data_IF_328765513637
#
_entry.id   IF_328765513637
#
_cell.length_a   1.000
_cell.length_b   1.000
_cell.length_c   1.000
_cell.angle_alpha   90.00
_cell.angle_beta   90.00
_cell.angle_gamma   90.00
#
_symmetry.space_group_name_H-M   'P 1'
#
loop_
_entity.id
_entity.type
_entity.pdbx_description
1 polymer ?
#
# COMPACT_ATOMS: atom_id res chain seq x y z
N UNK A 1 10.23 18.99 -2.48
CA UNK A 1 10.72 18.06 -3.23
C UNK A 1 9.71 16.84 -2.65
N UNK A 2 9.46 15.84 -3.63
CA UNK A 2 8.50 14.86 -3.01
C UNK A 2 6.55 15.30 -2.77
N UNK A 3 6.46 16.30 -3.59
CA UNK A 3 5.23 16.99 -3.51
C UNK A 3 4.27 16.00 -3.80
N UNK A 4 4.60 15.56 -5.19
CA UNK A 4 3.35 14.79 -5.33
C UNK A 4 3.02 13.25 -4.39
N UNK A 5 3.80 13.18 -3.10
CA UNK A 5 3.53 12.55 -2.45
C UNK A 5 2.85 12.71 -0.78
N UNK A 6 1.85 12.77 -1.06
CA UNK A 6 0.93 13.00 0.28
C UNK A 6 1.16 12.32 1.15
N UNK A 7 1.12 13.65 2.29
CA UNK A 7 1.25 12.86 3.70
C UNK A 7 2.83 12.63 3.96
N UNK A 8 3.34 12.08 4.99
CA UNK A 8 4.56 11.60 5.69
C UNK A 8 5.80 12.68 5.80
N UNK A 9 5.35 14.02 5.87
CA UNK A 9 6.27 14.94 5.93
C UNK A 9 7.33 14.77 6.98
N UNK A 10 7.17 14.30 7.98
CA UNK A 10 8.17 13.72 8.79
C UNK A 10 9.36 12.98 8.38
N UNK A 11 8.81 11.91 7.79
CA UNK A 11 9.72 10.91 6.57
C UNK A 11 10.29 11.63 5.62
N UNK A 12 9.78 12.28 4.99
CA UNK A 12 10.27 13.07 4.36
C UNK A 12 11.26 14.01 4.61
N UNK A 13 11.32 14.54 5.50
CA UNK A 13 12.10 15.38 6.14
C UNK A 13 13.54 14.76 6.72
N UNK A 14 13.07 13.47 7.58
CA UNK A 14 14.29 12.23 7.67
C UNK A 14 15.37 12.01 6.25
N UNK A 15 14.49 11.80 4.94
CA UNK A 15 15.09 11.58 3.85
C UNK A 15 15.79 12.28 3.30
N UNK A 16 15.22 13.63 3.56
CA UNK A 16 15.76 15.03 2.88
C UNK A 16 17.31 14.90 3.26
N UNK A 17 17.17 14.60 4.66
CA UNK A 17 18.59 15.05 5.42
C UNK A 17 19.41 13.94 5.15
N UNK A 18 19.07 12.64 4.73
CA UNK A 18 19.95 11.74 4.18
C UNK A 18 20.57 11.83 2.97
N UNK A 19 20.11 12.94 1.72
CA UNK A 19 20.70 13.25 0.47
C UNK A 19 22.25 14.25 0.97
N UNK A 20 22.17 14.84 2.35
CA UNK A 20 22.85 16.04 2.94
C UNK A 20 24.29 14.51 3.03
N UNK A 21 25.69 14.92 2.74
CA UNK A 21 26.79 14.24 3.21
C UNK A 21 26.68 14.38 4.18
N UNK A 22 26.82 12.97 5.00
CA UNK A 22 27.49 12.58 6.63
C UNK A 22 27.61 10.80 6.58
N UNK A 23 26.97 10.48 7.92
CA UNK A 23 26.84 9.17 7.95
C UNK A 23 25.59 8.44 7.87
N UNK A 24 25.39 8.09 6.57
CA UNK A 24 24.53 7.61 6.34
C UNK A 24 24.00 6.08 6.58
N UNK A 25 22.93 5.71 6.74
CA UNK A 25 22.60 4.25 7.57
C UNK A 25 22.65 3.76 5.98
N UNK A 26 23.16 1.95 6.12
CA UNK A 26 23.01 1.40 4.62
C UNK A 26 21.85 0.61 4.39
N UNK A 27 20.76 0.25 5.53
CA UNK A 27 19.37 -0.24 5.66
C UNK A 27 18.14 0.97 6.05
N UNK A 28 17.19 0.81 5.17
CA UNK A 28 15.84 1.95 6.00
C UNK A 28 14.98 0.91 5.79
N UNK A 29 14.06 0.52 6.50
CA UNK A 29 12.52 0.30 6.17
C UNK A 29 11.04 0.82 6.36
N UNK A 30 10.55 1.40 5.40
CA UNK A 30 9.42 1.86 5.39
C UNK A 30 8.20 0.78 5.82
N UNK A 31 7.63 0.74 6.90
CA UNK A 31 6.39 -0.10 7.01
C UNK A 31 5.22 0.76 7.38
N UNK A 32 4.48 0.20 7.23
CA UNK A 32 2.77 0.61 7.15
C UNK A 32 1.60 0.16 6.68
N UNK A 33 0.48 0.70 6.33
CA UNK A 33 -0.79 -0.10 5.62
C UNK A 33 -0.35 0.14 4.04
N UNK A 34 -1.11 -1.04 3.55
CA UNK A 34 -0.83 -1.31 2.04
C UNK A 34 -1.44 0.29 0.91
N UNK A 35 -0.83 0.89 0.45
CA UNK A 35 -1.62 1.93 -0.35
C UNK A 35 -1.52 3.14 -0.27
N UNK A 36 -0.47 3.49 0.97
CA UNK A 36 -0.21 4.58 1.46
C UNK A 36 1.10 5.74 0.93
N UNK A 37 1.59 4.46 -0.49
CA UNK A 37 2.71 5.51 -0.83
C UNK A 37 4.39 5.36 -0.51
N UNK A 38 4.11 4.23 0.66
CA UNK A 38 5.80 3.95 0.81
C UNK A 38 6.37 3.51 -0.65
N UNK A 39 6.32 2.59 -1.33
CA UNK A 39 6.87 2.22 -2.60
C UNK A 39 7.54 3.01 -3.11
N UNK A 40 6.64 4.40 -3.51
CA UNK A 40 6.30 5.44 -4.40
C UNK A 40 7.45 6.68 -3.99
N UNK A 41 7.18 6.48 -2.62
CA UNK A 41 8.30 7.44 -1.67
C UNK A 41 9.81 6.94 -1.72
N UNK A 42 9.95 5.30 -1.93
CA UNK A 42 11.27 4.86 -1.59
C UNK A 42 11.48 4.88 -3.32
N UNK A 43 11.01 4.83 -4.44
CA UNK A 43 11.36 4.82 -5.66
C UNK A 43 12.27 6.75 -6.28
N UNK A 44 11.16 7.52 -5.41
CA UNK A 44 11.32 8.86 -5.45
C UNK A 44 13.06 9.14 -4.70
N UNK A 45 12.97 8.44 -3.71
CA UNK A 45 14.24 8.87 -2.94
C UNK A 45 15.04 7.80 -3.53
N UNK A 46 15.17 6.90 -3.90
CA UNK A 46 16.13 6.25 -4.79
C UNK A 46 16.41 6.88 -6.08
N UNK A 47 15.71 7.68 -6.78
CA UNK A 47 16.12 8.98 -7.88
C UNK A 47 16.86 9.75 -7.66
N UNK A 48 16.33 10.49 -6.51
CA UNK A 48 16.71 11.26 -6.03
C UNK A 48 18.75 11.07 -5.87
N UNK A 49 18.08 10.37 -4.72
CA UNK A 49 19.97 9.69 -4.18
C UNK A 49 20.86 9.21 -5.22
N UNK A 50 20.58 8.62 -5.95
CA UNK A 50 21.19 8.41 -7.62
C UNK A 50 21.68 9.82 -8.45
N UNK A 51 20.54 10.88 -8.10
CA UNK A 51 21.31 12.12 -9.27
C UNK A 51 22.61 12.29 -9.12
N UNK A 52 22.98 12.49 -10.38
CA UNK A 52 24.39 13.22 -10.46
C UNK A 52 24.44 14.53 -9.91
N UNK A 53 23.58 15.26 -9.92
CA UNK A 53 23.22 16.94 -9.43
C UNK A 53 22.92 17.10 -7.99
N UNK A 54 23.98 17.26 -7.15
CA UNK A 54 23.55 17.68 -5.75
C UNK A 54 22.61 18.35 -5.33
N UNK A 55 23.04 19.70 -6.35
CA UNK A 55 21.76 20.62 -5.88
C UNK A 55 20.25 21.05 -6.40
N UNK A 56 19.99 20.01 -7.65
CA UNK A 56 18.74 20.09 -8.27
C UNK A 56 18.09 18.43 -8.23
N UNK A 57 18.25 18.13 -6.69
CA UNK A 57 17.47 16.97 -6.66
C UNK A 57 16.04 16.60 -6.70
N UNK A 58 15.58 15.51 -7.85
CA UNK A 58 16.16 15.25 -8.79
C UNK A 58 16.01 16.09 -9.87
N UNK A 59 16.98 16.09 -10.50
CA UNK A 59 17.27 17.43 -11.66
C UNK A 59 16.34 16.63 -12.85
N UNK A 60 16.26 15.50 -13.30
CA UNK A 60 15.31 15.45 -14.31
C UNK A 60 16.22 14.86 -15.50
N UNK A 61 17.21 15.40 -15.50
CA UNK A 61 17.98 15.83 -17.22
C UNK A 61 19.01 14.90 -17.53
N UNK A 62 19.66 14.98 -15.94
CA UNK A 62 21.35 13.74 -16.02
C UNK A 62 20.54 12.20 -16.38
N UNK A 63 21.94 11.93 -16.88
CA UNK A 63 21.61 10.67 -17.23
C UNK A 63 21.10 9.60 -16.40
N UNK A 64 21.53 9.28 -14.89
CA UNK A 64 20.75 8.99 -14.21
C UNK A 64 19.22 9.25 -13.89
N UNK A 65 19.18 10.59 -13.95
CA UNK A 65 17.17 10.70 -13.69
C UNK A 65 16.65 9.91 -15.15
N UNK A 66 17.52 9.92 -15.90
CA UNK A 66 16.73 9.30 -17.37
C UNK A 66 16.41 8.07 -17.47
N UNK A 67 17.51 7.21 -16.98
CA UNK A 67 17.78 5.51 -16.72
C UNK A 67 16.81 5.62 -15.15
N UNK A 68 15.94 6.09 -14.35
CA UNK A 68 15.15 5.93 -13.40
C UNK A 68 13.88 6.89 -13.88
N UNK A 69 12.92 6.11 -15.00
CA UNK A 69 11.96 6.93 -15.49
C UNK A 69 10.35 6.36 -14.55
N UNK A 70 10.47 7.13 -13.54
CA UNK A 70 9.33 6.27 -12.79
C UNK A 70 8.03 6.74 -13.39
N UNK A 71 7.61 7.06 -14.22
CA UNK A 71 6.54 7.43 -15.45
C UNK A 71 5.98 6.14 -16.60
N UNK A 72 7.68 5.83 -16.96
CA UNK A 72 7.35 4.85 -17.84
C UNK A 72 7.32 3.41 -17.26
N UNK A 73 7.76 3.44 -15.88
CA UNK A 73 8.34 2.38 -14.82
C UNK A 73 9.49 1.58 -15.35
N UNK A 74 10.38 2.32 -15.84
CA UNK A 74 11.96 1.79 -16.37
C UNK A 74 12.63 2.36 -15.59
N UNK A 75 13.37 0.79 -15.29
CA UNK A 75 14.21 1.22 -14.12
C UNK A 75 16.08 0.71 -14.79
N UNK A 76 16.14 0.92 -15.75
CA UNK A 76 17.44 0.64 -16.54
C UNK A 76 18.44 1.27 -15.62
N UNK A 77 19.01 1.41 -15.07
CA UNK A 77 19.97 2.56 -14.37
C UNK A 77 20.61 1.05 -13.63
N UNK A 78 22.06 1.07 -13.98
CA UNK A 78 22.77 0.05 -13.79
C UNK A 78 23.22 0.25 -11.78
N UNK A 79 23.14 1.27 -11.23
CA UNK A 79 23.04 1.42 -9.94
C UNK A 79 21.77 1.24 -8.96
N UNK A 80 20.70 1.02 -9.64
CA UNK A 80 19.78 0.94 -9.23
C UNK A 80 19.06 -0.68 -9.41
N UNK A 81 18.64 -1.32 -7.94
CA UNK A 81 17.79 -2.96 -8.35
C UNK A 81 16.60 -2.36 -7.40
N UNK A 82 15.19 -3.09 -8.04
CA UNK A 82 14.05 -3.38 -7.72
C UNK A 82 13.92 -4.10 -7.52
N UNK A 83 13.63 -5.42 -6.41
CA UNK A 83 13.18 -6.39 -6.02
C UNK A 83 11.67 -6.37 -5.99
N UNK A 84 10.61 -7.23 -6.92
CA UNK A 84 9.15 -7.41 -6.08
C UNK A 84 8.89 -7.99 -6.70
N UNK A 85 7.42 -8.53 -6.43
CA UNK A 85 6.72 -9.82 -6.91
C UNK A 85 6.74 -9.81 -8.60
N UNK A 86 7.19 -11.32 -8.75
CA UNK A 86 6.46 -11.89 -9.73
C UNK A 86 5.10 -11.40 -10.36
N UNK A 87 4.08 -11.53 -9.43
CA UNK A 87 2.76 -11.12 -9.51
C UNK A 87 2.37 -11.35 -8.28
N UNK A 88 1.05 -10.16 -8.30
CA UNK A 88 0.33 -9.93 -7.03
C UNK A 88 0.26 -10.71 -6.03
N UNK A 89 0.47 -10.42 -4.96
CA UNK A 89 0.35 -12.17 -3.82
C UNK A 89 1.17 -13.41 -3.47
N UNK A 90 2.63 -13.53 -4.68
CA UNK A 90 3.51 -14.41 -4.82
C UNK A 90 4.37 -13.59 -3.85
N UNK A 91 5.26 -14.73 -3.08
CA UNK A 91 6.28 -14.84 -2.18
C UNK A 91 7.40 -14.14 -3.12
N UNK A 92 8.31 -13.55 -2.63
CA UNK A 92 9.45 -13.01 -2.76
C UNK A 92 10.40 -14.13 -2.32
N UNK A 93 11.10 -14.82 -3.60
CA UNK A 93 11.87 -15.90 -3.66
C UNK A 93 13.68 -15.71 -3.54
N UNK A 94 14.01 -16.73 -2.83
CA UNK A 94 15.61 -16.35 -2.65
C UNK A 94 16.15 -16.38 -3.50
N UNK A 95 15.91 -16.69 -4.81
CA UNK A 95 16.73 -16.60 -6.29
C UNK A 95 16.89 -15.50 -6.48
N UNK A 96 15.39 -14.26 -6.39
CA UNK A 96 15.79 -12.83 -6.69
C UNK A 96 16.60 -12.04 -5.56
N UNK A 97 16.44 -12.69 -4.33
CA UNK A 97 17.82 -12.17 -3.14
C UNK A 97 19.20 -12.33 -4.09
N UNK A 98 19.38 -13.53 -4.50
CA UNK A 98 20.40 -13.93 -4.75
C UNK A 98 21.09 -13.41 -5.93
N UNK A 99 20.19 -13.29 -7.14
CA UNK A 99 20.18 -12.10 -7.70
C UNK A 99 21.12 -10.87 -7.49
N UNK A 100 19.69 -10.36 -6.94
CA UNK A 100 20.91 -8.96 -6.62
C UNK A 100 22.37 -8.94 -5.37
N UNK A 101 22.43 -9.79 -5.03
CA UNK A 101 23.34 -10.30 -3.80
C UNK A 101 24.71 -10.46 -4.85
N UNK A 102 24.19 -10.98 -6.69
CA UNK A 102 25.87 -11.00 -7.26
C UNK A 102 26.20 -9.82 -7.90
N UNK A 103 25.12 -8.60 -7.97
CA UNK A 103 24.91 -7.74 -8.18
C UNK A 103 25.81 -6.67 -7.06
N UNK A 104 25.96 -7.20 -5.55
CA UNK A 104 26.08 -6.13 -4.83
C UNK A 104 28.09 -6.13 -4.92
N UNK A 105 28.03 -7.33 -5.34
CA UNK A 105 30.07 -7.82 -5.93
C UNK A 105 30.36 -6.65 -6.43
N UNK A 106 29.83 -5.81 -7.74
CA UNK A 106 30.28 -5.06 -8.45
C UNK A 106 30.00 -3.40 -7.40
N UNK A 107 31.21 -2.61 -7.85
CA UNK A 107 30.99 -1.22 -7.53
C UNK A 107 30.21 -0.18 -8.54
N UNK A 108 29.77 0.93 -7.44
CA UNK A 108 28.44 1.62 -8.75
C UNK A 108 29.12 2.02 -9.90
N UNK A 109 28.47 1.94 -11.13
CA UNK A 109 29.34 2.42 -12.56
C UNK A 109 28.69 3.84 -12.84
N UNK A 110 27.67 4.14 -12.55
CA UNK A 110 26.92 5.81 -12.83
C UNK A 110 26.97 6.53 -12.01
N UNK A 111 26.42 6.44 -10.83
CA UNK A 111 26.68 7.21 -9.80
C UNK A 111 27.47 6.78 -8.48
N UNK A 112 27.84 7.48 -7.68
CA UNK A 112 28.19 7.18 -6.56
C UNK A 112 27.98 6.46 -5.23
N UNK A 113 26.77 5.89 -5.55
CA UNK A 113 26.16 4.60 -5.07
C UNK A 113 25.21 4.04 -5.30
N UNK A 114 24.57 2.14 -4.79
CA UNK A 114 23.92 1.70 -5.63
C UNK A 114 22.47 1.51 -4.54
N UNK A 115 21.52 1.63 -5.28
CA UNK A 115 20.32 1.77 -4.28
C UNK A 115 19.66 0.23 -4.56
N UNK A 116 19.23 -0.68 -3.43
CA UNK A 116 18.58 -1.99 -3.83
C UNK A 116 17.31 -1.31 -3.12
N UNK A 117 15.42 -1.36 -4.00
CA UNK A 117 14.15 -1.69 -3.31
C UNK A 117 13.65 -2.98 -3.24
N UNK A 118 13.09 -3.05 -1.90
CA UNK A 118 12.54 -4.51 -1.85
C UNK A 118 11.41 -4.80 -1.69
N UNK A 119 10.72 -4.38 -2.85
CA UNK A 119 8.98 -4.62 -1.89
C UNK A 119 8.34 -5.49 -1.47
N UNK A 120 7.36 -5.15 -0.67
CA UNK A 120 6.63 -6.30 -0.15
C UNK A 120 7.85 -7.66 0.60
N UNK A 121 9.08 -7.13 1.04
CA UNK A 121 9.78 -7.18 2.16
C UNK A 121 8.98 -8.46 3.04
N UNK A 122 7.83 -7.80 3.72
CA UNK A 122 7.51 -8.82 4.50
C UNK A 122 6.69 -10.31 3.84
N UNK A 123 6.81 -10.37 2.51
CA UNK A 123 6.54 -11.27 1.61
C UNK A 123 7.52 -12.83 1.54
N UNK A 124 8.67 -12.03 1.71
CA UNK A 124 10.32 -13.08 1.55
C UNK A 124 9.79 -14.18 2.35
N UNK A 125 10.10 -15.09 1.45
CA UNK A 125 10.25 -16.52 1.69
C UNK A 125 11.63 -16.77 3.19
N UNK A 126 11.38 -17.40 4.18
CA UNK A 126 12.41 -17.72 5.24
C UNK A 126 13.74 -17.86 4.81
N UNK A 127 13.63 -18.09 3.75
CA UNK A 127 15.58 -19.40 2.75
C UNK A 127 15.87 -17.41 2.42
N UNK A 128 14.83 -16.36 1.65
CA UNK A 128 15.11 -15.23 1.48
C UNK A 128 15.32 -14.04 2.16
N UNK A 129 15.02 -14.36 3.19
CA UNK A 129 14.97 -13.42 4.39
C UNK A 129 16.20 -13.86 5.11
N UNK A 130 16.50 -15.14 5.10
CA UNK A 130 18.42 -15.22 5.67
C UNK A 130 19.28 -15.11 5.01
N UNK A 131 19.53 -14.83 3.22
CA UNK A 131 20.08 -14.69 2.60
C UNK A 131 20.25 -13.32 2.32
N UNK A 132 19.40 -12.01 2.88
CA UNK A 132 19.54 -11.09 2.99
C UNK A 132 20.24 -10.57 4.00
N UNK A 133 20.13 -11.03 5.38
CA UNK A 133 21.15 -11.02 6.57
C UNK A 133 22.31 -10.60 5.99
N UNK A 134 22.85 -11.34 5.63
CA UNK A 134 24.58 -11.28 5.22
C UNK A 134 24.33 -10.13 4.94
N UNK A 135 23.73 -9.75 3.68
CA UNK A 135 23.91 -7.90 3.14
C UNK A 135 23.98 -6.92 4.54
N UNK A 136 22.91 -7.18 4.86
CA UNK A 136 22.49 -6.23 5.83
C UNK A 136 23.50 -6.14 7.40
N UNK A 137 24.68 -7.24 7.53
CA UNK A 137 25.29 -7.24 8.34
C UNK A 137 26.81 -7.17 7.79
N UNK A 138 27.16 -7.23 6.86
CA UNK A 138 28.32 -6.60 5.82
C UNK A 138 27.89 -6.00 5.02
N UNK A 139 27.45 -4.81 4.76
CA UNK A 139 26.61 -4.07 3.70
C UNK A 139 27.72 -3.65 2.79
N UNK A 140 28.07 -3.69 1.44
CA UNK A 140 28.97 -3.34 0.38
C UNK A 140 28.86 -2.07 0.30
N UNK A 141 29.96 -1.29 0.39
CA UNK A 141 30.84 0.17 0.34
C UNK A 141 29.65 1.03 -0.52
N UNK A 142 29.40 1.69 -0.12
CA UNK A 142 28.60 2.78 -1.22
C UNK A 142 26.59 2.22 -1.68
N UNK A 143 26.52 1.03 -0.76
CA UNK A 143 25.23 0.77 -0.91
C UNK A 143 23.89 0.89 -0.05
N UNK A 144 22.78 1.35 -0.47
CA UNK A 144 21.38 1.67 0.19
C UNK A 144 20.73 0.84 0.02
N UNK A 145 20.17 -0.03 1.64
CA UNK A 145 19.17 -1.21 0.90
C UNK A 145 18.17 -0.01 1.64
N UNK A 146 16.67 -0.43 0.95
CA UNK A 146 14.87 0.26 1.28
C UNK A 146 14.28 -0.75 1.34
N UNK A 147 13.91 -1.50 2.14
CA UNK A 147 13.04 -2.37 2.57
C UNK A 147 11.46 -1.43 2.52
N UNK A 148 10.44 -2.35 1.77
CA UNK A 148 9.09 -1.70 1.80
C UNK A 148 8.32 -3.13 2.51
N UNK A 149 7.73 -3.09 4.07
CA UNK A 149 6.91 -4.07 4.20
C UNK A 149 5.18 -3.14 4.35
N UNK A 150 3.82 -4.30 4.15
CA UNK A 150 2.86 -3.69 4.99
C UNK A 150 2.77 -4.32 6.45
N UNK A 151 3.15 -5.56 6.53
CA UNK A 151 3.08 -6.23 8.21
C UNK A 151 4.53 -6.47 8.48
N UNK A 152 4.72 -5.75 9.47
CA UNK A 152 5.99 -5.59 10.39
C UNK A 152 6.24 -7.04 11.11
N UNK A 153 5.64 -7.75 11.13
CA UNK A 153 5.42 -8.67 12.61
C UNK A 153 5.55 -10.24 11.61
N UNK A 154 5.71 -10.09 9.99
CA UNK A 154 6.33 -11.14 9.06
C UNK A 154 7.56 -11.02 9.17
N UNK A 155 8.59 -9.55 9.35
CA UNK A 155 9.62 -9.28 9.20
C UNK A 155 10.65 -10.23 10.43
N UNK A 156 11.66 -10.72 9.93
CA UNK A 156 12.41 -11.68 11.14
C UNK A 156 12.74 -10.96 11.80
N UNK A 157 13.28 -10.82 13.38
CA UNK A 157 13.73 -9.86 14.37
C UNK A 157 15.13 -9.40 13.97
N UNK A 158 15.83 -9.99 13.16
CA UNK A 158 17.30 -9.70 13.11
C UNK A 158 17.21 -8.96 11.44
N UNK A 159 16.50 -8.80 10.65
CA UNK A 159 15.85 -7.98 9.80
C UNK A 159 16.14 -6.37 10.78
N UNK A 160 14.76 -6.52 11.26
CA UNK A 160 14.10 -5.34 11.93
C UNK A 160 15.74 -4.97 13.35
N UNK A 161 16.48 -5.42 13.37
CA UNK A 161 17.62 -4.94 14.14
C UNK A 161 18.39 -4.14 13.43
N UNK A 162 18.41 -4.47 12.23
CA UNK A 162 19.58 -3.62 11.28
C UNK A 162 19.21 -2.89 10.66
N UNK A 163 18.03 -2.57 10.67
CA UNK A 163 17.98 -1.49 10.08
C UNK A 163 16.68 -0.17 10.26
N UNK A 164 17.25 0.96 9.68
CA UNK A 164 16.19 1.87 10.32
C UNK A 164 14.69 2.00 9.65
N UNK A 165 14.09 1.97 11.03
CA UNK A 165 12.72 1.63 10.67
C UNK A 165 11.37 3.25 10.44
N UNK A 166 11.33 3.12 9.38
CA UNK A 166 9.93 4.43 9.15
C UNK A 166 8.56 3.90 8.99
N UNK A 167 8.01 4.82 9.86
CA UNK A 167 6.67 4.37 10.25
C UNK A 167 6.07 5.32 9.32
N UNK A 168 4.66 4.34 8.37
CA UNK A 168 4.06 5.32 7.56
C UNK A 168 2.69 4.99 8.18
N UNK A 169 1.89 5.94 8.49
CA UNK A 169 0.79 6.24 9.15
C UNK A 169 -0.29 6.52 7.62
N UNK A 170 -1.95 6.71 7.87
CA UNK A 170 -2.89 6.34 7.15
C UNK A 170 -2.64 8.01 6.77
N UNK A 171 -2.90 8.34 5.94
CA UNK A 171 -2.97 9.59 5.24
C UNK A 171 -4.25 10.07 6.23
N UNK A 172 -4.58 11.71 6.29
CA UNK A 172 -5.65 11.99 7.06
C UNK A 172 -6.74 11.97 5.28
N UNK A 173 -7.90 12.04 5.92
CA UNK A 173 -9.13 11.34 4.88
C UNK A 173 -9.41 12.49 3.94
N UNK A 174 -9.81 13.92 4.54
CA UNK A 174 -9.62 15.15 3.57
C UNK A 174 -8.32 15.70 2.47
N UNK A 175 -7.18 15.22 2.87
CA UNK A 175 -5.76 15.11 1.93
C UNK A 175 -6.38 13.71 0.89
N UNK A 176 -7.11 12.81 1.00
CA UNK A 176 -6.94 11.57 0.35
C UNK A 176 -8.23 11.83 -0.50
N UNK A 177 -9.29 12.10 -0.20
CA UNK A 177 -10.63 12.96 -0.79
C UNK A 177 -10.34 14.07 -1.68
N UNK A 178 -9.28 14.89 -1.56
CA UNK A 178 -8.52 15.68 -2.18
C UNK A 178 -8.07 15.20 -3.35
N UNK A 179 -7.11 14.39 -2.80
CA UNK A 179 -6.18 13.53 -4.02
C UNK A 179 -7.35 13.03 -4.99
N UNK A 180 -8.73 12.29 -4.32
CA UNK A 180 -9.10 11.60 -5.44
C UNK A 180 -10.20 12.44 -6.32
N UNK A 181 -10.43 13.53 -5.82
CA UNK A 181 -11.10 14.82 -6.40
C UNK A 181 -10.04 15.32 -7.57
N UNK A 182 -9.01 15.66 -7.06
CA UNK A 182 -7.97 16.10 -8.39
C UNK A 182 -7.97 14.57 -9.53
N UNK A 183 -7.99 13.80 -9.57
CA UNK A 183 -7.92 12.29 -10.19
C UNK A 183 -9.17 12.10 -10.75
N UNK A 184 -10.35 13.01 -10.84
CA UNK A 184 -11.68 12.82 -11.17
C UNK A 184 -12.46 12.01 -10.69
N UNK A 185 -12.22 11.20 -9.89
CA UNK A 185 -12.66 9.82 -9.26
C UNK A 185 -14.06 10.34 -9.19
N UNK A 186 -15.39 9.18 -9.24
CA UNK A 186 -16.51 9.25 -8.60
C UNK A 186 -16.70 9.09 -7.42
N UNK A 187 -17.47 9.70 -6.43
CA UNK A 187 -17.86 9.87 -4.81
C UNK A 187 -16.59 9.48 -3.92
N UNK A 188 -15.77 10.45 -4.31
CA UNK A 188 -14.36 10.28 -3.45
C UNK A 188 -14.12 10.50 -1.96
N UNK A 189 -15.65 11.00 -1.44
CA UNK A 189 -15.38 10.66 0.13
C UNK A 189 -15.68 9.58 0.65
N UNK A 190 -16.39 8.82 -0.08
CA UNK A 190 -16.57 6.69 0.13
C UNK A 190 -15.67 6.16 -0.16
N UNK A 191 -15.13 6.60 -1.02
CA UNK A 191 -13.79 5.80 -1.49
C UNK A 191 -12.82 6.00 -0.48
N UNK A 192 -12.28 7.66 -0.36
CA UNK A 192 -11.62 8.15 1.06
C UNK A 192 -11.77 6.76 2.42
N UNK A 193 -12.83 6.96 2.24
CA UNK A 193 -13.35 6.10 3.90
C UNK A 193 -13.36 5.05 3.93
N UNK A 194 -14.09 4.18 3.24
CA UNK A 194 -13.69 2.54 2.38
C UNK A 194 -11.80 2.49 2.63
N UNK A 195 -11.40 3.09 1.97
CA UNK A 195 -9.93 2.81 1.63
C UNK A 195 -9.16 3.32 3.73
N UNK A 196 -9.61 4.05 4.27
CA UNK A 196 -9.19 4.46 5.25
C UNK A 196 -7.93 4.88 5.14
N UNK A 197 -8.29 5.94 4.45
CA UNK A 197 -7.06 7.15 3.93
C UNK A 197 -5.87 6.32 3.35
N UNK A 198 -6.31 5.31 2.69
CA UNK A 198 -5.13 5.21 1.60
C UNK A 198 -5.31 5.42 0.00
N UNK A 199 -4.66 6.27 -0.47
CA UNK A 199 -4.66 6.59 -1.85
C UNK A 199 -5.06 5.58 -2.46
N UNK A 200 -3.95 4.96 -2.52
CA UNK A 200 -3.49 3.66 -3.58
C UNK A 200 -4.50 2.58 -3.30
N UNK A 201 -5.44 2.33 -2.41
CA UNK A 201 -6.36 1.93 -1.93
C UNK A 201 -8.18 1.87 -2.97
N UNK A 202 -7.96 3.61 -2.23
CA UNK A 202 -9.12 4.04 -2.69
C UNK A 202 -9.16 3.98 -4.49
N UNK A 203 -7.66 4.29 -5.46
CA UNK A 203 -7.93 3.78 -6.29
C UNK A 203 -8.01 2.72 -6.80
N UNK A 204 -7.70 1.65 -6.60
CA UNK A 204 -8.32 -0.28 -6.42
C UNK A 204 -9.57 0.04 -6.27
N UNK A 205 -10.22 0.44 -5.32
CA UNK A 205 -11.55 -0.20 -4.83
C UNK A 205 -12.62 0.57 -5.89
N UNK A 206 -11.80 2.63 -6.56
CA UNK A 206 -12.34 2.75 -7.85
C UNK A 206 -12.06 2.15 -9.12
N UNK A 207 -11.50 1.51 -9.53
CA UNK A 207 -10.86 0.63 -10.50
C UNK A 207 -11.43 -0.75 -10.85
N UNK A 208 -12.42 -0.83 -9.34
CA UNK A 208 -13.35 -2.60 -9.14
C UNK A 208 -14.28 -2.02 -9.07
N UNK A 209 -15.05 -0.75 -9.42
CA UNK A 209 -16.14 -0.86 -9.55
C UNK A 209 -16.73 -1.28 -8.13
N UNK A 210 -16.21 -0.53 -6.90
CA UNK A 210 -16.51 -1.08 -5.53
C UNK A 210 -17.52 -0.36 -5.28
N UNK A 211 -18.08 0.84 -5.74
CA UNK A 211 -18.83 1.14 -5.63
C UNK A 211 -20.50 0.75 -6.04
N UNK A 212 -20.57 0.20 -6.72
CA UNK A 212 -21.72 -1.29 -7.77
C UNK A 212 -21.91 -1.85 -6.82
N UNK A 213 -20.61 -3.15 -6.41
CA UNK A 213 -20.95 -3.92 -5.76
C UNK A 213 -20.88 -3.64 -4.07
N UNK A 214 -20.85 -2.18 -3.76
CA UNK A 214 -21.89 -1.97 -2.43
C UNK A 214 -22.98 -1.71 -2.28
N UNK A 215 -23.21 -1.52 -3.88
CA UNK A 215 -25.03 -1.13 -3.93
C UNK A 215 -25.49 -2.64 -3.90
N UNK A 216 -25.10 -3.34 -4.83
CA UNK A 216 -25.68 -4.53 -4.66
C UNK A 216 -25.62 -5.47 -3.31
N UNK A 217 -24.80 -4.61 -2.27
CA UNK A 217 -24.35 -5.51 -0.90
C UNK A 217 -25.46 -4.90 -0.15
N UNK A 218 -26.23 -3.81 -0.12
CA UNK A 218 -26.88 -3.10 0.56
C UNK A 218 -28.17 -3.87 0.45
N UNK A 219 -28.64 -3.66 -1.30
CA UNK A 219 -30.08 -4.38 -1.81
C UNK A 219 -29.84 -5.78 -1.33
N UNK A 220 -28.95 -6.41 -1.13
CA UNK A 220 -28.83 -7.40 -0.55
C UNK A 220 -29.36 -7.59 0.51
N UNK A 221 -29.00 -7.00 1.95
CA UNK A 221 -28.98 -7.11 2.82
C UNK A 221 -30.61 -6.75 3.48
N UNK A 222 -30.95 -5.44 2.56
CA UNK A 222 -32.77 -5.12 2.60
C UNK A 222 -33.43 -6.24 2.04
N UNK A 223 -33.22 -7.02 1.19
CA UNK A 223 -33.46 -7.79 0.53
C UNK A 223 -33.74 -9.29 1.39
N UNK A 224 -33.02 -9.35 2.46
CA UNK A 224 -32.49 -10.78 3.26
C UNK A 224 -33.57 -11.03 3.99
N UNK A 225 -34.38 -11.85 3.88
CA UNK A 225 -35.40 -12.39 5.06
C UNK A 225 -34.70 -13.42 6.58
N UNK A 226 -35.01 -12.28 7.26
CA UNK A 226 -34.63 -13.43 8.96
C UNK A 226 -34.78 -14.83 9.00
N UNK A 227 -35.77 -15.08 8.51
CA UNK A 227 -36.50 -16.26 8.63
C UNK A 227 -35.83 -17.41 7.93
N UNK A 228 -35.63 -17.05 6.84
CA UNK A 228 -34.79 -18.18 6.08
C UNK A 228 -33.43 -17.67 5.01
N UNK A 229 -32.54 -16.82 6.08
CA UNK A 229 -31.61 -16.20 5.36
C UNK A 229 -30.45 -17.29 4.30
N UNK A 230 -30.65 -18.36 4.75
CA UNK A 230 -29.72 -19.40 3.79
C UNK A 230 -30.44 -19.85 2.92
N UNK A 231 -31.21 -20.42 2.68
CA UNK A 231 -32.45 -20.05 1.05
C UNK A 231 -32.48 -19.26 0.47
N UNK A 232 -32.26 -17.90 1.22
CA UNK A 232 -32.64 -16.64 0.19
C UNK A 232 -31.01 -16.42 -0.46
N UNK A 233 -29.95 -16.51 -0.04
CA UNK A 233 -28.45 -16.42 -0.03
C UNK A 233 -28.62 -17.48 -1.38
N UNK A 234 -29.36 -19.33 -1.49
CA UNK A 234 -29.03 -20.26 -2.54
C UNK A 234 -29.93 -20.07 -3.51
N UNK A 235 -30.27 -19.01 -3.57
CA UNK A 235 -31.88 -18.50 -4.71
C UNK A 235 -31.10 -17.63 -5.24
N UNK A 236 -29.99 -16.77 -5.29
CA UNK A 236 -29.86 -15.87 -6.01
C UNK A 236 -28.57 -15.91 -7.03
N UNK A 237 -28.68 -16.38 -8.34
CA UNK A 237 -28.47 -17.01 -9.46
C UNK A 237 -27.02 -16.02 -9.83
N UNK A 238 -27.08 -14.48 -9.62
CA UNK A 238 -25.96 -13.79 -9.76
C UNK A 238 -24.75 -13.74 -9.03
N UNK A 239 -24.86 -14.14 -7.39
CA UNK A 239 -23.64 -14.48 -6.35
C UNK A 239 -22.85 -15.94 -7.30
N UNK A 240 -23.59 -16.49 -7.83
CA UNK A 240 -22.73 -17.52 -8.83
C UNK A 240 -21.80 -17.09 -10.61
N UNK A 241 -22.47 -15.91 -10.84
CA UNK A 241 -21.66 -14.61 -11.86
C UNK A 241 -20.78 -14.55 -11.33
N UNK A 242 -20.28 -14.09 -9.97
CA UNK A 242 -19.03 -13.50 -9.91
C UNK A 242 -17.55 -14.39 -10.38
N UNK A 243 -17.05 -13.20 -10.67
CA UNK A 243 -15.21 -14.21 -10.72
C UNK A 243 -14.72 -14.19 -9.19
N UNK A 244 -13.66 -14.82 -8.63
CA UNK A 244 -13.46 -14.65 -7.07
C UNK A 244 -12.89 -13.11 -6.83
N UNK A 245 -12.62 -12.68 -7.82
CA UNK A 245 -12.17 -11.24 -7.33
C UNK A 245 -13.80 -10.06 -7.20
N UNK A 246 -14.23 -10.50 -7.79
CA UNK A 246 -15.69 -9.65 -7.82
C UNK A 246 -16.55 -10.30 -6.42
N UNK A 247 -16.53 -11.71 -6.40
CA UNK A 247 -16.58 -12.49 -4.80
C UNK A 247 -16.18 -12.41 -3.56
N UNK A 248 -14.81 -11.51 -3.66
CA UNK A 248 -14.38 -11.52 -2.42
C UNK A 248 -15.01 -10.03 -2.21
N UNK A 249 -14.78 -8.85 -3.42
CA UNK A 249 -15.53 -7.71 -3.35
C UNK A 249 -16.32 -7.58 -2.54
N UNK A 250 -17.39 -8.08 -3.01
CA UNK A 250 -18.75 -8.15 -2.85
C UNK A 250 -18.85 -8.50 -1.11
N UNK A 251 -17.84 -9.44 -0.50
CA UNK A 251 -18.21 -9.89 0.59
C UNK A 251 -17.29 -8.97 1.72
N UNK A 252 -16.43 -7.88 1.24
CA UNK A 252 -15.78 -7.01 1.79
C UNK A 252 -16.78 -5.86 1.67
N UNK A 253 -17.70 -5.47 1.07
CA UNK A 253 -18.42 -4.66 1.02
C UNK A 253 -19.62 -5.23 1.99
N UNK A 254 -20.08 -5.76 2.16
CA UNK A 254 -21.12 -6.69 3.18
C UNK A 254 -20.63 -6.63 4.60
N UNK A 255 -18.91 -7.07 4.59
CA UNK A 255 -18.78 -6.79 5.98
C UNK A 255 -18.39 -5.25 6.80
N UNK A 256 -18.50 -3.90 5.44
CA UNK A 256 -18.20 -2.73 5.87
C UNK A 256 -19.44 -2.34 6.22
N UNK A 257 -20.38 -2.65 5.80
CA UNK A 257 -22.21 -2.41 5.55
C UNK A 257 -22.57 -2.77 7.29
N UNK A 258 -22.07 -4.24 7.78
CA UNK A 258 -22.43 -4.61 8.87
C UNK A 258 -21.55 -4.07 9.92
N UNK A 259 -20.38 -3.55 9.91
CA UNK A 259 -19.65 -2.86 10.77
C UNK A 259 -20.22 -1.52 10.49
N UNK A 260 -20.80 -0.73 9.89
CA UNK A 260 -21.17 0.71 9.97
C UNK A 260 -22.52 0.37 10.89
N UNK A 261 -23.48 -0.94 10.57
CA UNK A 261 -24.22 -0.82 11.46
C UNK A 261 -23.94 -1.46 12.82
N UNK A 262 -23.16 -2.02 13.51
CA UNK A 262 -22.51 -2.06 14.54
C UNK A 262 -22.29 -0.92 15.19
N UNK A 263 -21.33 -0.02 14.37
CA UNK A 263 -20.87 1.56 14.84
C UNK A 263 -21.95 2.30 15.47
N UNK A 264 -23.05 2.38 14.61
CA UNK A 264 -24.11 3.05 15.04
C UNK A 264 -25.09 2.68 15.99
N UNK A 265 -25.19 1.38 15.55
CA UNK A 265 -26.17 0.56 17.63
C UNK A 265 -25.09 0.59 18.85
N UNK A 266 -24.00 1.39 18.58
CA UNK A 266 -22.95 1.50 19.87
C UNK A 266 -22.57 2.76 19.83
N UNK A 267 -23.25 4.32 18.92
CA UNK A 267 -23.41 5.55 19.43
C UNK A 267 -22.25 6.14 18.48
N UNK A 268 -21.78 5.21 17.35
CA UNK A 268 -19.95 5.79 17.26
C UNK A 268 -20.50 6.05 15.52
N UNK A 269 -20.93 7.20 15.29
CA UNK A 269 -21.74 7.45 14.12
C UNK A 269 -20.87 7.77 13.44
N UNK A 270 -19.52 8.56 13.83
CA UNK A 270 -18.44 9.86 13.01
C UNK A 270 -17.67 8.30 12.32
N UNK A 271 -17.46 7.36 13.09
CA UNK A 271 -16.65 6.24 12.28
C UNK A 271 -16.81 5.71 11.32
N UNK A 272 -18.65 5.87 10.86
CA UNK A 272 -19.21 5.55 9.81
C UNK A 272 -18.65 5.48 8.10
N UNK A 273 -18.37 4.17 7.75
CA UNK A 273 -17.49 4.39 6.24
C UNK A 273 -19.22 4.94 5.23
N UNK A 274 -19.98 4.74 5.12
CA UNK A 274 -21.14 4.62 4.48
C UNK A 274 -21.79 6.11 4.26
N UNK A 275 -21.66 7.16 5.46
CA UNK A 275 -22.41 7.98 5.57
C UNK A 275 -23.54 8.89 4.65
N UNK A 276 -23.27 8.55 3.35
CA UNK A 276 -24.39 8.56 2.37
C UNK A 276 -25.69 7.93 2.24
N UNK A 277 -25.74 6.80 2.79
CA UNK A 277 -26.54 5.85 3.22
C UNK A 277 -27.10 5.72 4.45
N UNK A 278 -26.93 6.63 5.34
CA UNK A 278 -27.58 6.37 7.03
C UNK A 278 -29.04 6.17 6.84
N UNK A 279 -29.87 6.48 6.10
CA UNK A 279 -31.07 5.90 6.30
C UNK A 279 -31.61 4.44 6.00
N UNK A 280 -30.56 3.87 4.85
CA UNK A 280 -31.11 2.43 4.65
C UNK A 280 -30.19 2.04 5.66
N UNK A 281 -29.13 1.98 5.99
CA UNK A 281 -28.57 1.17 7.43
C UNK A 281 -29.44 1.13 8.25
N UNK A 282 -30.22 2.31 9.05
CA UNK A 282 -31.15 2.41 10.08
C UNK A 282 -32.13 1.65 9.98
N UNK A 283 -32.46 1.09 8.23
CA UNK A 283 -33.62 -0.14 8.19
C UNK A 283 -33.27 -0.95 8.46
N UNK A 284 -32.09 -1.56 8.19
CA UNK A 284 -31.41 -2.96 8.49
C UNK A 284 -31.14 -3.04 9.99
N UNK A 285 -30.91 -1.94 10.75
CA UNK A 285 -31.17 -1.51 12.34
C UNK A 285 -32.60 -2.68 12.76
N UNK A 286 -33.76 -1.79 12.03
CA UNK A 286 -34.79 -2.02 12.72
C UNK A 286 -35.37 -3.53 12.42
N UNK A 287 -35.04 -3.99 11.66
CA UNK A 287 -35.17 -5.43 11.29
C UNK A 287 -34.51 -6.62 11.64
N UNK A 288 -33.04 -5.96 12.67
CA UNK A 288 -32.59 -6.87 13.32
C UNK A 288 -33.18 -7.04 14.81
N UNK A 289 -33.74 -6.05 15.03
CA UNK A 289 -34.64 -5.99 16.56
C UNK A 289 -35.52 -7.24 17.02
N UNK A 290 -35.21 -8.06 17.56
CA UNK A 290 -36.44 -9.19 17.80
C UNK A 290 -37.62 -8.24 18.29
N UNK A 291 -39.09 -8.09 17.76
CA UNK A 291 -40.34 -7.64 18.44
C UNK A 291 -40.19 -7.92 19.47
N UNK A 292 -39.64 -7.37 20.61
CA UNK A 292 -40.38 -7.40 22.22
C UNK A 292 -41.07 -7.83 22.20
N UNK A 293 -41.92 -9.17 23.03
CA UNK A 293 -43.75 -9.19 23.11
C UNK A 293 -44.35 -8.43 24.26
#
# INVERSE_FOLDING_TARGET
MWDDILGHEQNKEFLARLLQPGNRPHALLFYGPEGIGKKQLALRFAKTFLCQKPDEHPCGRCESCRLINLAEHSFAHPDFILVEQEAPGKDLKIEQIKEMSRQAAFAPALSSHKVCVIDAADRMTVEAANSLLKLLEEPPPNWMFILVASRLERLLPTILSRVIQLRFDQIPLALTQEALNRLGLERPELLARLAGGSLGSAVNLAAADAVSYREQALEFLEALPLAQPMRYVASQPWLESYDKQGGLLFTEMLLFLARDVLLWQNGLEEQIYNCDCTDRLLSLIHISEPTRP
#
